data_IF_925226448273
#
_entry.id   IF_925226448273
#
_cell.length_a   1.000
_cell.length_b   1.000
_cell.length_c   1.000
_cell.angle_alpha   90.00
_cell.angle_beta   90.00
_cell.angle_gamma   90.00
#
_symmetry.space_group_name_H-M   'P 1'
#
loop_
_entity.id
_entity.type
_entity.pdbx_description
1 polymer ?
#
# COMPACT_ATOMS: atom_id res chain seq x y z
N UNK A 1 11.71 -9.69 12.78
CA UNK A 1 10.67 -11.31 12.44
C UNK A 1 10.19 -10.81 11.96
N UNK A 2 9.92 -11.30 10.16
CA UNK A 2 8.89 -10.60 9.37
C UNK A 2 8.50 -11.98 9.41
N UNK A 3 7.88 -12.38 10.20
CA UNK A 3 7.09 -14.15 10.01
C UNK A 3 5.49 -13.81 9.12
N UNK A 4 5.26 -14.48 8.43
CA UNK A 4 4.05 -14.98 7.43
C UNK A 4 3.58 -13.61 6.38
N UNK A 5 3.72 -14.07 5.14
CA UNK A 5 3.20 -13.12 3.57
C UNK A 5 3.46 -14.49 3.01
N UNK A 6 2.86 -15.48 3.47
CA UNK A 6 2.74 -16.78 2.78
C UNK A 6 1.19 -16.81 1.61
N UNK A 7 0.27 -16.05 1.47
CA UNK A 7 -0.69 -15.94 0.52
C UNK A 7 -0.63 -14.27 0.02
N UNK A 8 0.08 -13.79 0.13
CA UNK A 8 0.36 -13.21 -1.29
C UNK A 8 1.72 -13.23 -1.97
N UNK A 9 1.81 -13.83 -2.74
CA UNK A 9 2.92 -13.86 -3.78
C UNK A 9 4.05 -12.69 -4.41
N UNK A 10 4.34 -12.17 -2.77
CA UNK A 10 5.51 -11.44 -2.82
C UNK A 10 6.64 -11.91 -1.93
N UNK A 11 7.83 -11.17 -2.24
CA UNK A 11 9.07 -11.41 -1.79
C UNK A 11 9.40 -9.98 -0.83
N UNK A 12 9.22 -10.12 0.62
CA UNK A 12 9.46 -8.94 1.18
C UNK A 12 10.67 -8.37 0.85
N UNK A 13 11.11 -7.56 1.37
CA UNK A 13 12.01 -6.51 1.32
C UNK A 13 12.33 -5.47 2.84
N UNK A 14 13.33 -5.84 3.63
CA UNK A 14 13.32 -4.83 4.63
C UNK A 14 13.98 -3.22 4.04
N UNK A 15 13.11 -2.65 4.74
CA UNK A 15 13.07 -1.05 4.63
C UNK A 15 14.49 -0.85 4.79
N UNK A 16 14.86 0.69 4.77
CA UNK A 16 16.05 1.10 5.10
C UNK A 16 17.26 1.85 4.08
N UNK A 17 18.50 1.96 4.69
CA UNK A 17 19.52 2.11 3.74
C UNK A 17 19.38 1.20 3.13
N UNK A 18 20.27 0.78 1.90
CA UNK A 18 20.17 0.23 0.66
C UNK A 18 19.48 -0.85 0.27
N UNK A 19 17.90 -0.27 0.68
CA UNK A 19 16.69 -0.58 -0.17
C UNK A 19 16.79 -0.95 -1.97
N UNK A 20 17.41 -0.27 -2.80
CA UNK A 20 17.37 -0.04 -3.83
C UNK A 20 18.58 -0.99 -4.62
N UNK A 21 19.42 -1.32 -3.44
CA UNK A 21 20.03 -2.10 -3.92
C UNK A 21 19.81 -3.77 -3.74
N UNK A 22 19.10 -3.81 -2.64
CA UNK A 22 18.12 -5.00 -2.01
C UNK A 22 17.27 -5.60 -3.35
N UNK A 23 16.53 -4.41 -3.87
CA UNK A 23 15.78 -4.73 -4.72
C UNK A 23 15.78 -5.07 -5.99
N UNK A 24 17.47 -4.21 -6.34
CA UNK A 24 18.36 -4.47 -8.03
C UNK A 24 18.39 -5.85 -7.58
N UNK A 25 19.10 -6.16 -6.69
CA UNK A 25 19.47 -8.15 -6.38
C UNK A 25 18.22 -8.74 -7.12
N UNK A 26 17.04 -8.32 -6.52
CA UNK A 26 15.83 -9.79 -6.67
C UNK A 26 15.63 -9.39 -8.08
N UNK A 27 15.29 -8.28 -8.03
CA UNK A 27 14.95 -8.03 -10.08
C UNK A 27 16.00 -7.58 -10.94
N UNK A 28 16.67 -8.04 -11.42
CA UNK A 28 18.18 -7.97 -12.12
C UNK A 28 17.51 -7.57 -13.62
N UNK A 29 16.35 -8.11 -14.02
CA UNK A 29 15.73 -7.48 -15.43
C UNK A 29 15.41 -5.81 -14.96
N UNK A 30 15.35 -4.94 -14.20
CA UNK A 30 14.34 -4.22 -13.38
C UNK A 30 13.16 -4.15 -12.77
N UNK A 31 13.05 -3.29 -12.32
CA UNK A 31 11.23 -3.09 -11.88
C UNK A 31 10.49 -2.43 -12.66
N UNK A 32 9.11 -2.75 -13.16
CA UNK A 32 8.50 -2.21 -14.34
C UNK A 32 7.75 -0.74 -13.63
N UNK A 33 7.45 -1.63 -12.66
CA UNK A 33 6.38 -0.21 -12.02
C UNK A 33 6.68 0.06 -10.18
N UNK A 34 6.82 1.11 -9.35
CA UNK A 34 6.49 1.40 -8.56
C UNK A 34 5.26 2.06 -7.63
N UNK A 35 5.01 1.67 -6.55
CA UNK A 35 3.61 2.07 -5.61
C UNK A 35 4.03 2.44 -4.52
N UNK A 36 4.16 3.87 -4.19
CA UNK A 36 4.67 4.47 -2.53
C UNK A 36 2.98 4.55 -1.67
N UNK A 37 2.73 3.86 -0.91
CA UNK A 37 1.46 4.22 -0.21
C UNK A 37 2.35 4.69 1.33
N UNK A 38 3.15 4.75 1.93
CA UNK A 38 3.95 5.44 2.29
C UNK A 38 4.79 6.78 3.11
N UNK A 39 4.94 7.32 1.71
CA UNK A 39 4.98 8.89 1.88
C UNK A 39 6.31 9.22 2.34
N UNK A 40 7.19 8.34 2.76
CA UNK A 40 8.47 8.66 3.75
C UNK A 40 9.55 8.81 2.91
N UNK A 41 9.25 9.82 1.52
CA UNK A 41 10.59 10.63 0.81
C UNK A 41 11.22 9.87 -0.25
N UNK A 42 10.14 7.88 -0.55
CA UNK A 42 10.99 7.25 -1.36
C UNK A 42 10.60 7.80 -3.07
N UNK A 43 10.70 8.51 -3.03
CA UNK A 43 9.65 9.14 -4.98
C UNK A 43 11.19 8.83 -5.37
N UNK A 44 12.68 9.35 -5.41
CA UNK A 44 13.89 9.34 -6.28
C UNK A 44 14.19 8.04 -6.34
N UNK A 45 14.29 7.55 -5.12
CA UNK A 45 14.63 5.96 -5.12
C UNK A 45 13.53 5.23 -6.06
N UNK A 46 12.79 5.11 -6.08
CA UNK A 46 11.80 4.31 -6.88
C UNK A 46 11.97 4.50 -8.00
N UNK A 47 12.47 6.14 -8.69
CA UNK A 47 12.06 6.48 -10.15
C UNK A 47 13.67 5.91 -10.40
N UNK A 48 14.59 5.34 -9.44
CA UNK A 48 16.38 5.17 -9.83
C UNK A 48 16.03 3.78 -9.82
N UNK A 49 14.94 3.08 -9.60
CA UNK A 49 14.36 1.74 -9.78
C UNK A 49 13.77 1.49 -10.50
N UNK A 50 12.96 2.12 -11.13
CA UNK A 50 12.10 1.78 -12.27
C UNK A 50 12.71 2.23 -13.79
N UNK A 51 13.22 3.31 -13.80
CA UNK A 51 14.29 4.30 -14.66
C UNK A 51 13.31 5.27 -15.33
N UNK A 52 12.15 5.35 -14.67
CA UNK A 52 11.08 5.95 -15.62
C UNK A 52 10.21 6.71 -14.48
N UNK A 53 9.76 7.90 -14.71
CA UNK A 53 9.13 8.13 -13.40
C UNK A 53 7.17 8.11 -13.69
N UNK A 54 7.11 8.28 -15.34
CA UNK A 54 5.74 7.81 -15.12
C UNK A 54 5.58 6.51 -14.99
N UNK A 55 6.35 5.68 -14.49
CA UNK A 55 5.80 4.28 -13.99
C UNK A 55 5.64 4.46 -12.45
N UNK A 56 6.23 5.18 -11.87
CA UNK A 56 6.02 5.40 -10.02
C UNK A 56 4.86 6.13 -9.84
N UNK A 57 4.37 5.67 -8.50
CA UNK A 57 2.52 6.53 -8.54
C UNK A 57 2.40 6.52 -6.88
N UNK A 58 2.28 7.91 -6.28
CA UNK A 58 2.75 7.41 -5.31
C UNK A 58 0.88 7.71 -4.44
N UNK A 59 0.53 7.38 -3.33
CA UNK A 59 -0.87 7.94 -2.64
C UNK A 59 -0.62 8.91 -1.63
N UNK A 60 0.42 8.71 -1.28
CA UNK A 60 1.43 9.75 -0.34
C UNK A 60 2.20 10.48 0.05
N UNK A 61 2.60 10.87 -0.37
CA UNK A 61 3.19 12.04 -1.20
C UNK A 61 2.60 12.41 -2.29
N UNK A 62 2.58 14.15 -2.26
CA UNK A 62 1.58 14.99 -2.85
C UNK A 62 2.81 15.69 -4.07
N UNK A 63 4.33 15.84 -3.41
CA UNK A 63 5.59 16.33 -4.03
C UNK A 63 6.06 15.09 -5.11
N UNK A 64 5.61 14.06 -5.80
CA UNK A 64 5.83 12.83 -6.81
C UNK A 64 5.67 13.77 -7.99
N UNK A 65 4.55 14.94 -8.19
CA UNK A 65 4.43 15.14 -9.87
C UNK A 65 5.68 16.38 -9.96
N UNK A 66 6.33 16.85 -8.61
CA UNK A 66 7.28 17.30 -8.74
C UNK A 66 9.18 16.83 -9.57
N UNK A 67 9.04 15.48 -9.34
CA UNK A 67 9.65 14.33 -9.78
C UNK A 67 9.20 13.95 -11.05
N UNK A 68 8.13 14.39 -11.85
CA UNK A 68 7.39 13.61 -12.79
C UNK A 68 6.87 12.25 -12.55
N UNK A 69 6.68 11.76 -11.32
CA UNK A 69 5.65 10.87 -11.00
C UNK A 69 4.45 11.20 -10.75
N UNK A 70 3.31 9.91 -10.88
CA UNK A 70 2.05 10.69 -10.30
C UNK A 70 1.81 10.25 -9.02
N UNK A 71 0.83 11.21 -8.69
CA UNK A 71 0.18 11.65 -7.58
C UNK A 71 -1.16 11.07 -7.84
N UNK A 72 -1.58 9.72 -6.99
CA UNK A 72 -3.32 9.83 -7.38
C UNK A 72 -3.71 10.27 -5.87
N UNK A 73 -4.78 11.23 -6.61
CA UNK A 73 -5.92 11.42 -5.12
C UNK A 73 -6.97 11.91 -5.99
N UNK A 74 -7.97 11.97 -4.59
CA UNK A 74 -9.61 11.76 -5.10
C UNK A 74 -10.20 10.50 -5.55
N UNK A 75 -11.21 10.70 -5.71
CA UNK A 75 -12.56 9.43 -6.01
C UNK A 75 -12.03 8.93 -7.56
N UNK A 76 -12.12 7.40 -7.48
CA UNK A 76 -11.62 7.06 -9.21
C UNK A 76 -13.34 7.31 -10.07
N UNK A 77 -13.20 7.54 -11.30
CA UNK A 77 -13.83 7.94 -12.06
C UNK A 77 -15.21 7.07 -12.02
N UNK A 78 -15.19 5.86 -11.76
CA UNK A 78 -16.18 4.61 -11.11
C UNK A 78 -16.34 4.27 -10.47
N UNK A 79 -16.37 4.66 -9.29
CA UNK A 79 -16.51 4.21 -8.15
C UNK A 79 -17.91 2.99 -7.81
N UNK A 80 -18.40 3.25 -8.13
CA UNK A 80 -19.70 1.89 -8.01
C UNK A 80 -19.01 0.71 -8.73
N UNK A 81 -18.94 0.69 -10.01
CA UNK A 81 -18.68 -0.30 -10.53
C UNK A 81 -16.73 -0.56 -9.94
N UNK A 82 -16.42 -0.24 -9.65
CA UNK A 82 -14.65 -0.56 -8.82
C UNK A 82 -15.50 -1.36 -7.46
N UNK A 83 -16.30 -0.87 -6.98
CA UNK A 83 -16.78 -1.27 -5.42
C UNK A 83 -17.70 -2.71 -6.00
N UNK A 84 -17.93 -2.97 -6.66
CA UNK A 84 -18.79 -4.10 -7.37
C UNK A 84 -18.23 -4.99 -7.67
N UNK A 85 -16.93 -4.77 -8.30
CA UNK A 85 -16.19 -5.66 -8.52
C UNK A 85 -14.84 -6.53 -7.29
N UNK A 86 -14.64 -5.66 -6.61
CA UNK A 86 -13.75 -5.59 -5.55
C UNK A 86 -14.40 -6.92 -4.47
N UNK A 87 -16.00 -6.03 -4.32
CA UNK A 87 -16.98 -7.31 -3.46
C UNK A 87 -17.03 -8.42 -4.23
N UNK A 88 -17.17 -8.51 -5.60
CA UNK A 88 -17.26 -10.22 -6.28
C UNK A 88 -16.19 -11.10 -5.69
N UNK A 89 -14.97 -10.03 -5.87
CA UNK A 89 -13.32 -10.78 -5.50
C UNK A 89 -13.28 -11.00 -4.17
N UNK A 90 -14.03 -10.13 -2.96
CA UNK A 90 -14.13 -10.79 -2.02
C UNK A 90 -15.05 -12.01 -1.54
N UNK A 91 -16.19 -12.01 -2.06
CA UNK A 91 -17.02 -12.68 -2.00
C UNK A 91 -16.50 -14.68 -2.45
N UNK A 92 -15.84 -14.54 -3.76
CA UNK A 92 -14.79 -15.24 -4.47
C UNK A 92 -13.85 -16.03 -3.08
N UNK A 93 -13.72 -14.99 -2.29
CA UNK A 93 -12.23 -15.04 -1.76
C UNK A 93 -11.20 -15.08 -2.27
N UNK A 94 -10.79 -14.03 -3.22
CA UNK A 94 -9.83 -13.93 -4.11
C UNK A 94 -9.20 -12.84 -3.82
N UNK A 95 -9.96 -12.06 -2.76
CA UNK A 95 -9.41 -10.86 -2.13
C UNK A 95 -9.87 -11.64 -0.46
N UNK A 96 -9.46 -11.31 0.08
CA UNK A 96 -9.07 -11.50 1.75
C UNK A 96 -8.70 -10.03 2.46
N UNK A 97 -9.19 -9.30 3.38
CA UNK A 97 -8.78 -8.53 3.90
C UNK A 97 -9.16 -8.62 5.60
N UNK A 98 -7.83 -8.77 6.23
CA UNK A 98 -7.85 -8.95 7.71
C UNK A 98 -9.07 -7.89 8.09
N UNK A 99 -9.65 -8.32 9.62
CA UNK A 99 -10.45 -7.34 10.09
C UNK A 99 -10.27 -7.63 11.54
N UNK A 100 -10.35 -6.59 12.24
CA UNK A 100 -9.86 -6.20 14.14
C UNK A 100 -11.42 -5.06 13.86
N UNK A 101 -12.03 -5.32 14.77
CA UNK A 101 -13.57 -4.84 14.78
C UNK A 101 -13.29 -4.30 16.91
N UNK A 102 -14.17 -3.26 16.69
CA UNK A 102 -13.95 -2.33 17.74
C UNK A 102 -15.54 -2.10 17.93
N UNK A 103 -15.67 -1.77 19.07
CA UNK A 103 -17.72 -0.86 18.71
C UNK A 103 -17.25 0.05 18.88
N UNK A 104 -18.26 1.09 18.22
CA UNK A 104 -18.28 1.97 17.96
C UNK A 104 -17.87 3.26 19.39
N UNK A 105 -18.22 2.83 20.67
CA UNK A 105 -18.03 3.19 22.09
C UNK A 105 -16.15 3.30 22.17
N UNK A 106 -15.67 2.31 21.41
CA UNK A 106 -13.80 2.58 21.86
C UNK A 106 -13.48 2.78 20.32
N UNK A 107 -14.02 3.64 19.74
CA UNK A 107 -13.58 4.91 18.58
C UNK A 107 -12.32 4.98 18.93
N UNK A 108 -11.85 5.88 20.48
CA UNK A 108 -10.71 6.01 20.46
C UNK A 108 -9.79 5.70 20.61
N UNK A 109 -9.60 4.02 21.27
CA UNK A 109 -8.61 3.21 21.26
C UNK A 109 -8.53 2.38 19.98
N UNK A 110 -9.21 2.34 18.66
CA UNK A 110 -9.25 2.19 17.81
C UNK A 110 -8.35 3.12 17.00
N UNK A 111 -8.16 4.39 17.04
CA UNK A 111 -7.72 5.60 16.64
C UNK A 111 -6.09 5.12 17.03
N UNK A 112 -6.27 5.21 18.53
CA UNK A 112 -4.42 5.01 19.08
C UNK A 112 -4.09 3.75 18.40
N UNK A 113 -4.65 2.60 18.37
CA UNK A 113 -4.24 1.37 17.79
C UNK A 113 -3.79 1.93 15.75
N UNK A 114 -4.38 2.32 15.29
CA UNK A 114 -4.16 2.92 13.62
C UNK A 114 -2.83 3.91 14.00
N UNK A 115 -2.71 4.80 14.62
CA UNK A 115 -1.31 5.72 14.52
C UNK A 115 0.29 4.86 14.93
N UNK A 116 -0.40 3.50 15.54
CA UNK A 116 0.72 2.67 15.81
C UNK A 116 1.42 2.03 14.23
N UNK A 117 0.80 2.35 13.64
CA UNK A 117 1.25 1.91 12.23
C UNK A 117 1.29 0.62 12.01
N UNK A 118 1.21 -0.34 13.05
CA UNK A 118 0.97 -1.99 13.00
C UNK A 118 -0.04 -2.87 12.75
N UNK A 119 -0.83 -2.09 12.91
CA UNK A 119 -2.08 -2.54 12.75
C UNK A 119 -1.76 -3.53 11.40
N UNK A 120 -2.74 -4.78 11.26
CA UNK A 120 -2.40 -5.32 10.43
C UNK A 120 -4.51 -5.56 9.19
N UNK A 121 -4.27 -5.15 8.06
CA UNK A 121 -5.85 -4.92 7.62
C UNK A 121 -6.60 -3.87 7.94
N UNK A 122 -7.89 -3.93 8.14
CA UNK A 122 -8.27 -2.76 8.04
C UNK A 122 -9.69 -3.20 9.71
N UNK A 123 -9.35 -1.55 10.54
CA UNK A 123 -10.33 -1.39 11.40
C UNK A 123 -11.57 -1.09 11.34
N UNK A 124 -12.65 -1.77 11.92
CA UNK A 124 -13.66 -1.71 11.71
C UNK A 124 -14.86 -1.32 13.05
N UNK A 125 -15.45 -0.31 12.63
CA UNK A 125 -16.22 0.38 13.75
C UNK A 125 -17.43 -0.55 13.92
N UNK A 126 -17.85 -0.75 14.92
CA UNK A 126 -19.40 -1.75 15.38
C UNK A 126 -20.17 -1.07 15.80
N UNK A 127 -21.51 -0.80 15.07
CA UNK A 127 -22.70 0.63 15.85
C UNK A 127 -23.60 -0.07 16.37
N UNK A 128 -23.61 -0.88 17.01
CA UNK A 128 -24.50 -2.11 17.64
C UNK A 128 -23.96 -1.99 19.44
#
# INVERSE_FOLDING_TARGET
MFGCVPRLRVTPVRYGPGLVQRIAALAPQGVDAALDVAGHGAIADLIRLVGRPERVISLADATAEQLGAHFLSGEPADLPGILTEVAALAAAGEINVPITTYPLVSAADAHVASETGHVRGKLVLLVD
#
